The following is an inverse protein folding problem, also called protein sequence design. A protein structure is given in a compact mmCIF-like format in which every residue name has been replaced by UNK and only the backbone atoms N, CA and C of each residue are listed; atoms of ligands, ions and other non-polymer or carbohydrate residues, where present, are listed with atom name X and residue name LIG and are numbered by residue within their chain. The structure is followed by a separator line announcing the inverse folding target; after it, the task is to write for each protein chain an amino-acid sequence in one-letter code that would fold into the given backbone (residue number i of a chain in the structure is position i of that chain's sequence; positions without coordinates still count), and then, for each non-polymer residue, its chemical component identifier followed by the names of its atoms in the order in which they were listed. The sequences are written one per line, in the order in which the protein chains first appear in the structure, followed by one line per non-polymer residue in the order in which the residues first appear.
data_IF_384962799800
#
_entry.id   IF_384962799800
#
_cell.length_a   1.000
_cell.length_b   1.000
_cell.length_c   1.000
_cell.angle_alpha   90.00
_cell.angle_beta   90.00
_cell.angle_gamma   90.00
#
_symmetry.space_group_name_H-M   'P 1'
#
loop_
_entity.id
_entity.type
_entity.pdbx_description
1 polymer ?
#
# COMPACT_ATOMS: atom_id res chain seq x y z
N UNK A 1 11.34 -7.05 -13.27
CA UNK A 1 10.56 -6.17 -13.92
C UNK A 1 10.07 -5.52 -12.58
N UNK A 2 10.12 -3.90 -12.77
CA UNK A 2 9.55 -2.90 -11.61
C UNK A 2 8.02 -3.01 -11.65
N UNK A 3 7.57 -3.50 -10.53
CA UNK A 3 5.71 -3.23 -10.40
C UNK A 3 5.82 -1.77 -9.42
N UNK A 4 5.20 -0.97 -10.01
CA UNK A 4 4.93 0.34 -9.38
C UNK A 4 2.96 0.43 -8.90
N UNK A 5 3.30 0.47 -7.74
CA UNK A 5 1.55 0.30 -7.21
C UNK A 5 0.64 1.54 -7.04
N UNK A 6 -0.51 1.97 -7.23
CA UNK A 6 -1.12 2.81 -6.81
C UNK A 6 -2.23 2.68 -5.42
N UNK A 7 -3.36 3.71 -5.43
CA UNK A 7 -3.28 3.93 -3.87
C UNK A 7 -4.69 2.85 -3.55
N UNK A 8 -5.26 2.36 -4.51
CA UNK A 8 -6.29 1.39 -4.47
C UNK A 8 -5.79 -0.02 -4.46
N UNK A 9 -5.16 -0.57 -4.70
CA UNK A 9 -4.05 -1.76 -4.68
C UNK A 9 -3.56 -1.50 -2.93
N UNK A 10 -2.59 -0.73 -2.55
CA UNK A 10 -2.29 -0.63 -1.05
C UNK A 10 -3.29 -0.34 -0.25
N UNK A 11 -4.37 0.60 -0.64
CA UNK A 11 -5.62 0.33 0.63
C UNK A 11 -6.06 -0.92 0.88
N UNK A 12 -6.20 -1.81 -0.20
CA UNK A 12 -7.07 -3.60 -0.39
C UNK A 12 -5.34 -3.96 0.80
N UNK A 13 -4.46 -4.24 0.27
CA UNK A 13 -3.45 -4.66 0.73
C UNK A 13 -3.39 -4.29 2.21
N UNK A 14 -3.08 -3.02 2.66
CA UNK A 14 -3.21 -2.58 4.36
C UNK A 14 -4.56 -3.01 4.79
N UNK A 15 -5.93 -3.24 4.63
CA UNK A 15 -7.23 -3.77 4.56
C UNK A 15 -7.51 -5.40 4.57
N UNK A 16 -6.08 -6.33 4.25
CA UNK A 16 -6.05 -7.20 4.75
C UNK A 16 -6.61 -7.98 3.43
N UNK A 17 -7.82 -7.31 2.00
CA UNK A 17 -8.32 -8.17 1.10
C UNK A 17 -7.76 -9.70 0.54
N UNK A 18 -8.24 -10.57 0.99
CA UNK A 18 -7.40 -11.93 0.38
C UNK A 18 -7.06 -11.62 -0.75
N UNK A 19 -7.57 -11.39 -2.23
CA UNK A 19 -7.41 -11.35 -3.23
C UNK A 19 -6.06 -10.92 -3.94
N UNK A 20 -5.90 -9.17 -3.06
CA UNK A 20 -4.68 -8.59 -3.12
C UNK A 20 -3.85 -8.90 -2.37
N UNK A 21 -3.86 -9.85 -1.56
CA UNK A 21 -3.00 -10.43 -0.65
C UNK A 21 -1.94 -11.34 -0.90
N UNK A 22 -3.06 -12.04 -2.07
CA UNK A 22 -2.65 -13.48 -2.95
C UNK A 22 -1.55 -13.12 -4.35
N UNK A 23 -1.81 -11.97 -4.67
CA UNK A 23 -1.59 -11.31 -5.66
C UNK A 23 -0.34 -10.23 -5.22
N UNK A 24 -0.17 -10.06 -4.03
CA UNK A 24 1.27 -9.76 -3.36
C UNK A 24 2.35 -10.91 -3.40
N UNK A 25 1.77 -11.74 -2.86
CA UNK A 25 2.64 -12.99 -2.74
C UNK A 25 3.01 -13.86 -3.84
N UNK A 26 2.30 -13.92 -4.87
CA UNK A 26 2.29 -14.47 -6.18
C UNK A 26 3.43 -13.60 -7.23
N UNK A 27 3.60 -12.09 -6.75
CA UNK A 27 4.86 -11.47 -7.54
C UNK A 27 6.38 -12.28 -6.85
N UNK A 28 6.23 -12.48 -5.64
CA UNK A 28 7.53 -13.30 -5.40
C UNK A 28 9.03 -12.34 -4.81
N UNK A 29 9.49 -12.48 -6.28
CA UNK A 29 11.29 -11.68 -5.37
C UNK A 29 10.96 -10.26 -6.54
N UNK A 30 9.71 -9.88 -7.13
CA UNK A 30 9.66 -8.45 -8.01
C UNK A 30 10.10 -7.29 -7.30
N UNK A 31 10.66 -6.56 -7.96
CA UNK A 31 10.66 -5.42 -7.07
C UNK A 31 9.36 -4.44 -7.41
N UNK A 32 9.38 -3.65 -5.84
CA UNK A 32 7.87 -3.52 -5.99
C UNK A 32 7.98 -1.84 -5.84
N UNK A 33 7.70 -0.39 -6.46
CA UNK A 33 7.95 0.92 -5.94
C UNK A 33 6.70 0.94 -6.01
N UNK A 34 6.89 2.19 -4.80
CA UNK A 34 5.42 3.23 -4.12
C UNK A 34 5.86 4.71 -4.72
N UNK A 35 5.25 4.72 -5.48
CA UNK A 35 5.57 6.60 -6.01
C UNK A 35 5.19 7.24 -4.76
N UNK A 36 5.65 8.31 -4.78
CA UNK A 36 5.59 9.28 -3.37
C UNK A 36 4.34 9.98 -3.07
N UNK A 37 3.98 10.08 -4.45
CA UNK A 37 2.42 10.54 -4.50
C UNK A 37 1.09 9.87 -4.09
N UNK A 38 1.45 8.32 -4.08
CA UNK A 38 0.50 7.52 -3.51
C UNK A 38 0.94 7.43 -1.96
N UNK A 39 1.97 7.66 -1.33
CA UNK A 39 1.85 7.70 -0.07
C UNK A 39 1.26 8.88 0.53
N UNK A 40 1.14 10.21 -0.47
CA UNK A 40 0.67 11.23 0.09
C UNK A 40 -0.86 10.90 -0.19
N UNK A 41 -1.49 10.01 -0.95
CA UNK A 41 -3.14 9.86 -1.16
C UNK A 41 -3.65 9.08 0.73
N UNK A 42 -2.43 8.01 0.54
CA UNK A 42 -2.81 7.26 2.05
C UNK A 42 -2.81 7.79 3.49
N UNK A 43 -2.03 8.86 3.41
CA UNK A 43 -1.95 9.59 4.31
C UNK A 43 -2.94 11.13 4.43
N UNK A 44 -3.40 11.04 3.49
CA UNK A 44 -4.55 11.81 3.52
C UNK A 44 -5.87 11.15 3.63
N UNK A 45 -5.91 10.32 3.12
CA UNK A 45 -7.04 9.10 3.73
C UNK A 45 -7.20 8.53 4.42
N UNK A 46 -6.28 8.62 5.39
CA UNK A 46 -6.97 8.19 7.01
C UNK A 46 -7.69 9.40 7.76
N UNK A 47 -8.43 8.83 8.27
CA UNK A 47 -9.66 9.40 8.90
C UNK A 47 -9.28 9.93 10.75
N UNK A 48 -8.08 9.06 11.00
CA UNK A 48 -7.69 10.38 12.43
C UNK A 48 -6.29 10.20 12.31
N UNK A 49 -5.56 10.48 13.67
CA UNK A 49 -4.34 10.57 13.17
C UNK A 49 -3.79 9.30 13.81
N UNK A 50 -4.17 8.35 14.57
CA UNK A 50 -4.00 7.15 15.16
C UNK A 50 -4.14 5.99 13.57
N UNK A 51 -4.57 6.34 12.52
CA UNK A 51 -4.59 5.72 11.35
C UNK A 51 -3.45 5.88 10.51
N UNK A 52 -3.09 7.83 10.82
CA UNK A 52 -2.30 8.33 10.06
C UNK A 52 -0.35 7.86 10.40
N UNK A 53 -0.70 7.70 11.52
CA UNK A 53 0.65 7.05 12.06
C UNK A 53 0.64 6.21 12.05
N UNK A 54 0.31 5.63 11.83
CA UNK A 54 0.26 3.71 11.22
C UNK A 54 0.34 3.30 10.04
N UNK A 55 -0.08 3.94 9.01
CA UNK A 55 0.39 4.31 7.86
C UNK A 55 1.70 4.69 7.97
N UNK A 56 2.45 6.17 8.54
CA UNK A 56 3.47 6.52 8.37
C UNK A 56 4.65 5.84 9.18
N UNK A 57 4.55 4.57 10.07
CA UNK A 57 5.48 3.67 10.12
C UNK A 57 5.38 2.40 9.27
N UNK A 58 4.66 1.95 8.21
CA UNK A 58 4.93 1.26 7.24
C UNK A 58 4.93 1.53 6.10
N UNK A 59 5.93 2.96 5.90
CA UNK A 59 6.78 2.64 4.70
C UNK A 59 8.03 3.54 5.52
#
# INVERSE_FOLDING_TARGET
MMVILDSDIMIDILRRYPSAINWLEALGEEEIALPGFVVMELLQGCRSKVEQDRVAKSY
#
